data_IF_546764938980
#
_entry.id   IF_546764938980
#
_cell.length_a   1.000
_cell.length_b   1.000
_cell.length_c   1.000
_cell.angle_alpha   90.00
_cell.angle_beta   90.00
_cell.angle_gamma   90.00
#
_symmetry.space_group_name_H-M   'P 1'
#
loop_
_entity.id
_entity.type
_entity.pdbx_description
1 polymer ?
#
# COMPACT_ATOMS: atom_id res chain seq x y z
N UNK A 1 7.75 -19.25 20.32
CA UNK A 1 8.86 -18.77 19.69
C UNK A 1 9.47 -17.43 20.14
N UNK A 2 10.58 -17.53 20.41
CA UNK A 2 11.64 -16.35 21.25
C UNK A 2 11.94 -15.32 19.84
N UNK A 3 11.05 -14.53 19.71
CA UNK A 3 10.57 -13.18 19.14
C UNK A 3 12.27 -12.39 18.65
N UNK A 4 12.91 -12.62 20.16
CA UNK A 4 13.97 -11.74 20.15
C UNK A 4 15.10 -12.14 19.43
N UNK A 5 15.20 -13.76 19.04
CA UNK A 5 15.98 -14.06 17.63
C UNK A 5 16.09 -13.59 16.28
N UNK A 6 15.05 -12.80 16.13
CA UNK A 6 14.37 -12.47 14.84
C UNK A 6 15.37 -10.76 14.54
N UNK A 7 15.32 -10.20 15.50
CA UNK A 7 14.90 -8.72 15.28
C UNK A 7 16.50 -8.48 15.07
N UNK A 8 17.39 -9.13 15.43
CA UNK A 8 19.15 -8.91 15.19
C UNK A 8 19.23 -9.20 13.29
N UNK A 9 18.50 -10.22 12.83
CA UNK A 9 18.64 -10.52 11.24
C UNK A 9 18.00 -9.98 10.46
N UNK A 10 16.62 -9.27 10.93
CA UNK A 10 15.89 -8.12 10.33
C UNK A 10 16.75 -6.80 10.08
N UNK A 11 17.18 -6.02 11.05
CA UNK A 11 18.24 -5.32 10.91
C UNK A 11 19.32 -5.41 10.69
N UNK A 12 19.72 -6.77 10.54
CA UNK A 12 20.91 -7.27 9.28
C UNK A 12 20.05 -6.97 7.72
N UNK A 13 19.10 -7.41 7.82
CA UNK A 13 18.74 -7.31 6.27
C UNK A 13 18.37 -5.67 5.92
N UNK A 14 18.14 -4.82 7.12
CA UNK A 14 17.96 -3.92 6.34
C UNK A 14 19.26 -2.82 6.41
N UNK A 15 20.17 -3.01 7.13
CA UNK A 15 21.72 -2.64 6.72
C UNK A 15 22.33 -2.91 5.48
N UNK A 16 21.91 -4.13 4.84
CA UNK A 16 22.21 -5.16 3.53
C UNK A 16 21.38 -4.01 2.17
N UNK A 17 20.37 -3.90 2.88
CA UNK A 17 19.18 -3.02 1.89
C UNK A 17 19.72 -1.80 1.54
N UNK A 18 19.71 -1.40 2.68
CA UNK A 18 20.28 0.23 2.84
C UNK A 18 21.64 0.30 1.81
N UNK A 19 22.59 -0.21 1.81
CA UNK A 19 23.88 -0.39 1.34
C UNK A 19 23.59 -0.31 -0.37
N UNK A 20 22.98 -1.49 -0.27
CA UNK A 20 22.44 -2.42 -2.07
C UNK A 20 21.86 -1.63 -3.04
N UNK A 21 20.66 -1.54 -2.40
CA UNK A 21 19.09 -0.58 -3.00
C UNK A 21 19.93 0.67 -3.58
N UNK A 22 20.81 1.88 -2.60
CA UNK A 22 21.81 2.80 -3.32
C UNK A 22 22.40 2.67 -4.49
N UNK A 23 23.66 1.33 -4.49
CA UNK A 23 24.61 0.80 -5.69
C UNK A 23 23.50 0.70 -6.60
N UNK A 24 22.44 -0.03 -6.40
CA UNK A 24 21.61 -0.59 -7.95
C UNK A 24 20.82 0.12 -8.57
N UNK A 25 20.22 1.70 -7.62
CA UNK A 25 18.94 2.22 -7.90
C UNK A 25 18.54 3.64 -7.81
N UNK A 26 18.06 4.95 -8.80
CA UNK A 26 18.10 5.99 -8.42
C UNK A 26 16.97 6.00 -7.10
N UNK A 27 16.94 7.10 -6.45
CA UNK A 27 15.82 7.16 -5.25
C UNK A 27 14.48 7.20 -5.86
N UNK A 28 14.44 7.80 -7.23
CA UNK A 28 13.10 7.37 -7.09
C UNK A 28 12.48 6.13 -7.51
N UNK A 29 13.45 5.18 -8.17
CA UNK A 29 13.05 3.69 -7.82
C UNK A 29 12.82 3.24 -6.55
N UNK A 30 13.99 3.58 -5.78
CA UNK A 30 13.26 3.30 -3.86
C UNK A 30 12.16 3.49 -3.61
N UNK A 31 12.11 4.86 -3.89
CA UNK A 31 10.96 5.62 -3.51
C UNK A 31 9.73 5.03 -3.65
N UNK A 32 9.94 4.40 -5.45
CA UNK A 32 8.88 4.02 -6.01
C UNK A 32 8.77 2.39 -5.16
N UNK A 33 9.19 1.41 -4.82
CA UNK A 33 9.12 0.24 -4.06
C UNK A 33 8.67 0.66 -2.50
N UNK A 34 9.14 1.63 -2.20
CA UNK A 34 8.65 1.76 -0.62
C UNK A 34 7.26 2.06 -0.60
N UNK A 35 6.77 3.17 -1.82
CA UNK A 35 5.92 3.75 -1.72
C UNK A 35 4.56 2.36 -2.01
N UNK A 36 4.86 1.65 -2.91
CA UNK A 36 4.37 0.31 -3.56
C UNK A 36 3.96 -0.97 -2.21
N UNK A 37 5.13 -0.88 -1.22
CA UNK A 37 4.76 -1.56 -0.24
C UNK A 37 4.59 -0.85 1.18
N UNK A 38 4.10 0.24 1.36
CA UNK A 38 3.23 0.97 2.36
C UNK A 38 4.38 1.48 3.24
N UNK A 39 5.81 1.73 2.99
CA UNK A 39 7.23 2.16 3.72
C UNK A 39 6.52 3.51 3.70
N UNK A 40 6.66 4.06 2.50
CA UNK A 40 5.99 5.84 2.37
C UNK A 40 5.03 5.53 1.85
N UNK A 41 4.17 6.96 2.09
CA UNK A 41 3.40 7.83 1.29
C UNK A 41 3.15 8.32 0.48
N UNK A 42 4.29 8.75 -0.23
CA UNK A 42 4.81 8.85 -1.36
C UNK A 42 5.66 9.19 -2.16
N UNK A 43 5.55 8.79 -3.22
CA UNK A 43 7.10 8.58 -4.66
C UNK A 43 7.85 10.07 -4.51
N UNK A 44 6.70 11.01 -4.73
CA UNK A 44 7.32 12.32 -5.73
C UNK A 44 8.11 13.17 -4.56
N UNK A 45 7.96 12.80 -3.05
CA UNK A 45 8.74 13.77 -2.46
C UNK A 45 9.78 12.61 -1.88
N UNK A 46 10.73 11.89 -2.30
CA UNK A 46 11.64 10.99 -1.85
C UNK A 46 12.85 11.71 -0.66
N UNK A 47 12.52 12.92 -0.89
CA UNK A 47 13.13 14.06 0.53
C UNK A 47 12.48 14.34 1.18
N UNK A 48 11.46 15.16 0.76
CA UNK A 48 10.96 15.84 1.84
C UNK A 48 12.11 17.18 2.55
N UNK A 49 12.04 17.19 3.47
CA UNK A 49 13.11 18.04 3.99
C UNK A 49 14.17 17.22 4.34
N UNK A 50 14.29 15.87 3.83
CA UNK A 50 15.58 14.64 4.16
C UNK A 50 16.81 15.66 3.53
N UNK A 51 17.92 15.80 4.12
CA UNK A 51 19.28 16.09 3.13
C UNK A 51 20.24 15.38 3.68
N UNK A 52 19.82 13.54 3.93
CA UNK A 52 21.07 12.46 4.23
C UNK A 52 21.29 11.96 2.78
N UNK A 53 21.89 11.00 3.06
CA UNK A 53 22.26 9.82 1.26
C UNK A 53 21.04 9.28 1.46
N UNK A 54 21.42 8.59 0.56
CA UNK A 54 20.25 7.67 -0.19
C UNK A 54 20.15 6.38 0.80
N UNK A 55 21.41 5.59 1.09
CA UNK A 55 21.98 4.76 2.44
C UNK A 55 21.06 4.90 3.37
N UNK A 56 21.00 6.44 4.18
CA UNK A 56 20.39 6.74 5.04
C UNK A 56 18.76 6.73 5.36
N UNK A 57 18.62 7.13 3.92
CA UNK A 57 17.07 7.56 3.39
C UNK A 57 16.58 5.90 4.05
N UNK A 58 17.23 4.81 2.75
CA UNK A 58 16.80 3.46 2.85
C UNK A 58 16.30 2.90 4.30
N UNK A 59 17.66 3.43 5.44
CA UNK A 59 17.50 2.92 6.76
C UNK A 59 16.88 3.21 7.35
N UNK A 60 16.38 4.69 7.37
CA UNK A 60 15.31 5.25 8.05
C UNK A 60 14.19 4.83 8.01
N UNK A 61 13.75 4.69 6.46
CA UNK A 61 12.22 4.58 6.03
C UNK A 61 11.84 3.31 6.57
N UNK A 62 13.05 1.76 6.49
CA UNK A 62 12.63 0.71 6.77
C UNK A 62 12.28 0.59 8.12
N UNK A 63 12.98 1.04 8.99
CA UNK A 63 14.00 1.05 10.54
C UNK A 63 12.09 1.32 11.27
N UNK A 64 11.78 2.87 10.88
CA UNK A 64 10.25 3.61 11.00
C UNK A 64 9.27 3.15 10.24
N UNK A 65 9.36 2.02 9.69
CA UNK A 65 8.25 1.71 8.77
C UNK A 65 7.09 0.91 9.28
N UNK A 66 6.18 1.45 9.53
CA UNK A 66 4.59 0.55 9.89
C UNK A 66 4.03 -0.34 9.17
N UNK A 67 4.19 -0.17 8.04
CA UNK A 67 3.72 -1.18 7.07
C UNK A 67 5.58 -2.28 6.74
N UNK A 68 6.29 -2.59 7.77
CA UNK A 68 7.12 -3.28 7.10
C UNK A 68 7.03 -4.75 6.66
N UNK A 69 6.39 -5.70 7.29
CA UNK A 69 5.59 -6.86 6.72
C UNK A 69 5.13 -7.13 5.16
N UNK A 70 4.50 -5.71 4.67
CA UNK A 70 3.88 -6.05 3.26
C UNK A 70 5.21 -5.62 2.70
N UNK A 71 6.51 -5.36 2.80
CA UNK A 71 7.38 -5.14 2.38
C UNK A 71 8.60 -6.11 2.19
N UNK A 72 8.38 -7.10 4.01
CA UNK A 72 9.06 -7.98 3.72
C UNK A 72 8.55 -9.58 2.98
N UNK A 73 7.25 -9.55 2.60
CA UNK A 73 6.18 -10.37 1.94
C UNK A 73 6.09 -10.13 0.43
N UNK A 74 6.34 -8.96 -0.20
CA UNK A 74 6.33 -8.51 -1.50
C UNK A 74 7.47 -8.19 -1.75
N UNK A 75 8.13 -6.74 -1.49
CA UNK A 75 9.06 -6.25 -1.49
C UNK A 75 10.49 -6.58 -1.93
N UNK A 76 10.85 -7.67 -0.88
CA UNK A 76 11.83 -8.37 -1.25
C UNK A 76 12.07 -9.06 -2.56
N UNK A 77 10.92 -9.98 -2.63
CA UNK A 77 10.78 -10.67 -3.91
C UNK A 77 11.04 -9.78 -4.92
N UNK A 78 10.34 -8.58 -5.49
CA UNK A 78 10.19 -8.02 -6.29
C UNK A 78 11.94 -7.11 -6.77
N UNK A 79 12.23 -7.25 -5.50
CA UNK A 79 13.79 -6.56 -5.54
C UNK A 79 15.11 -7.60 -6.13
N UNK A 80 14.68 -9.24 -5.67
CA UNK A 80 15.04 -10.35 -6.02
C UNK A 80 15.15 -10.14 -7.55
N UNK A 81 14.03 -10.16 -7.99
CA UNK A 81 13.36 -10.21 -9.34
C UNK A 81 14.27 -9.75 -10.39
N UNK A 82 14.19 -7.92 -9.65
CA UNK A 82 14.74 -7.25 -10.65
C UNK A 82 16.08 -7.34 -11.00
N UNK A 83 16.46 -7.84 -10.19
CA UNK A 83 18.19 -8.17 -10.13
C UNK A 83 18.80 -9.28 -11.02
N UNK A 84 17.87 -10.19 -11.91
CA UNK A 84 18.12 -10.97 -12.55
C UNK A 84 17.57 -10.48 -13.82
N UNK A 85 17.19 -9.22 -13.87
CA UNK A 85 16.93 -8.86 -15.42
C UNK A 85 17.74 -7.93 -16.03
N UNK A 86 19.11 -7.36 -15.26
CA UNK A 86 20.20 -6.98 -15.79
C UNK A 86 20.30 -5.59 -15.38
N UNK A 87 19.02 -5.12 -14.75
CA UNK A 87 19.61 -3.88 -13.84
C UNK A 87 20.27 -4.31 -13.01
N UNK A 88 21.30 -4.17 -12.27
CA UNK A 88 22.50 -4.48 -11.49
C UNK A 88 21.60 -4.96 -9.99
N UNK A 89 20.57 -5.67 -9.46
CA UNK A 89 19.70 -5.34 -8.50
C UNK A 89 19.83 -5.63 -7.53
N UNK A 90 20.17 -4.89 -6.02
CA UNK A 90 20.48 -4.63 -5.12
C UNK A 90 20.76 -6.43 -4.55
N UNK A 91 20.28 -7.63 -5.22
CA UNK A 91 20.64 -8.85 -4.29
C UNK A 91 21.09 -9.82 -5.46
N UNK A 92 22.20 -9.45 -6.03
CA UNK A 92 23.38 -10.23 -6.70
C UNK A 92 24.23 -10.78 -5.40
N UNK A 93 24.27 -10.18 -4.04
CA UNK A 93 25.20 -10.52 -3.16
C UNK A 93 24.62 -11.86 -2.29
N UNK A 94 25.54 -12.43 -2.14
CA UNK A 94 25.54 -13.62 -1.15
C UNK A 94 24.76 -13.37 0.20
N UNK A 95 25.90 -12.39 0.94
CA UNK A 95 25.46 -11.71 1.82
C UNK A 95 23.49 -12.23 2.09
N UNK A 96 23.12 -10.74 1.84
CA UNK A 96 21.17 -10.95 1.67
C UNK A 96 20.86 -11.65 1.50
N UNK A 97 21.38 -12.80 0.69
CA UNK A 97 20.55 -14.02 0.14
C UNK A 97 20.89 -15.09 1.86
N UNK A 98 22.22 -14.98 2.05
CA UNK A 98 22.33 -15.60 3.13
C UNK A 98 21.50 -15.36 4.63
N UNK A 99 21.25 -14.22 4.64
CA UNK A 99 20.41 -13.76 5.87
C UNK A 99 19.31 -13.53 5.85
N UNK A 100 18.62 -13.65 4.50
CA UNK A 100 17.36 -13.87 3.89
C UNK A 100 16.94 -15.97 4.25
N UNK A 101 17.50 -16.62 3.87
CA UNK A 101 17.77 -17.69 4.16
C UNK A 101 17.70 -18.11 5.93
N UNK A 102 18.30 -17.48 6.59
CA UNK A 102 18.16 -17.37 8.01
C UNK A 102 17.12 -16.96 8.23
N UNK A 103 15.59 -15.90 8.01
CA UNK A 103 14.51 -15.99 8.03
C UNK A 103 13.38 -17.48 7.65
N UNK A 104 14.08 -18.09 6.54
CA UNK A 104 13.42 -18.63 6.12
C UNK A 104 12.76 -18.76 4.69
N UNK A 105 13.36 -17.71 3.95
CA UNK A 105 13.11 -17.80 2.78
C UNK A 105 14.08 -18.64 1.75
N UNK A 106 13.04 -19.17 0.47
CA UNK A 106 13.83 -19.95 -0.60
C UNK A 106 13.98 -19.63 -1.84
N UNK A 107 15.19 -19.83 -2.27
CA UNK A 107 15.51 -19.60 -3.89
C UNK A 107 14.49 -20.42 -4.54
N UNK A 108 13.71 -20.01 -5.00
CA UNK A 108 12.93 -20.48 -6.21
C UNK A 108 12.91 -19.93 -7.94
N UNK A 109 12.82 -20.57 -8.78
CA UNK A 109 13.30 -20.59 -10.46
C UNK A 109 11.40 -20.09 -10.86
N UNK A 110 11.16 -18.97 -11.77
CA UNK A 110 10.25 -18.75 -12.17
C UNK A 110 10.12 -19.31 -13.69
N UNK A 111 9.23 -20.02 -13.92
CA UNK A 111 9.09 -20.86 -15.00
C UNK A 111 8.29 -19.80 -16.08
N UNK A 112 7.91 -18.97 -16.25
CA UNK A 112 7.15 -18.35 -17.05
C UNK A 112 7.73 -17.29 -17.74
N UNK A 113 9.04 -17.00 -17.63
CA UNK A 113 9.82 -16.02 -17.99
C UNK A 113 11.38 -15.86 -18.16
N UNK A 114 12.33 -16.30 -18.51
CA UNK A 114 13.80 -16.64 -18.65
C UNK A 114 14.64 -17.16 -17.55
N UNK A 115 13.27 -17.79 -16.63
CA UNK A 115 14.40 -18.70 -15.79
C UNK A 115 14.73 -17.78 -14.56
N UNK A 116 14.11 -16.78 -14.25
CA UNK A 116 14.30 -15.51 -13.33
C UNK A 116 14.44 -16.23 -11.88
N UNK A 117 15.67 -15.81 -11.31
CA UNK A 117 15.88 -16.36 -9.67
C UNK A 117 15.12 -15.66 -9.08
N UNK A 118 14.61 -15.72 -7.97
CA UNK A 118 13.55 -15.22 -6.74
C UNK A 118 13.45 -15.59 -5.53
N UNK A 119 13.65 -14.90 -4.28
CA UNK A 119 13.75 -15.12 -3.15
C UNK A 119 12.15 -15.50 -2.45
N UNK A 120 11.11 -16.45 -2.56
CA UNK A 120 10.09 -17.27 -2.21
C UNK A 120 10.27 -16.48 -0.88
N UNK A 121 8.91 -16.02 -0.12
CA UNK A 121 8.74 -15.92 1.12
C UNK A 121 8.23 -17.30 1.84
N UNK A 122 9.00 -17.23 3.11
CA UNK A 122 8.04 -18.17 3.94
C UNK A 122 6.63 -18.11 4.74
N UNK A 123 6.24 -19.21 4.59
CA UNK A 123 4.48 -18.77 4.91
C UNK A 123 4.11 -18.29 7.04
N UNK A 124 5.65 -18.51 7.30
CA UNK A 124 5.29 -17.84 9.15
C UNK A 124 5.87 -17.18 9.10
N UNK A 125 6.50 -15.83 8.30
CA UNK A 125 7.01 -14.58 7.67
C UNK A 125 6.58 -13.41 8.88
N UNK A 126 5.24 -13.55 9.05
CA UNK A 126 4.40 -12.62 10.03
C UNK A 126 4.90 -13.26 11.80
N UNK A 127 5.02 -14.47 11.77
CA UNK A 127 5.35 -15.40 13.19
C UNK A 127 6.88 -15.12 13.63
N UNK A 128 7.55 -14.69 12.76
CA UNK A 128 9.26 -14.54 12.63
C UNK A 128 9.45 -13.05 12.82
N UNK A 129 8.57 -12.30 12.82
CA UNK A 129 8.79 -11.19 12.28
C UNK A 129 8.54 -10.55 13.94
N UNK A 130 7.09 -11.08 14.41
CA UNK A 130 6.85 -10.68 15.63
C UNK A 130 6.93 -9.44 16.27
N UNK A 131 6.90 -8.86 15.43
CA UNK A 131 6.71 -7.14 15.74
C UNK A 131 5.43 -7.22 16.61
N UNK A 132 6.06 -6.58 18.22
CA UNK A 132 5.03 -6.58 18.77
C UNK A 132 3.58 -6.99 18.78
N UNK A 133 3.53 -8.05 19.39
CA UNK A 133 1.78 -8.21 19.49
C UNK A 133 0.94 -7.50 20.45
N UNK A 134 1.30 -5.66 19.98
CA UNK A 134 0.94 -4.34 20.28
C UNK A 134 -0.08 -4.23 19.07
N UNK A 135 0.13 -4.89 17.67
CA UNK A 135 -0.33 -4.56 17.14
C UNK A 135 -1.11 -5.71 16.37
N UNK A 136 -2.01 -6.12 16.67
CA UNK A 136 -2.78 -6.56 15.16
C UNK A 136 -2.52 -6.11 13.61
N UNK A 137 -2.36 -6.82 12.75
CA UNK A 137 -2.41 -5.99 11.40
C UNK A 137 -3.26 -5.44 11.69
N UNK A 138 -3.19 -4.04 11.99
CA UNK A 138 -4.27 -3.42 12.30
C UNK A 138 -4.06 -2.31 10.79
N UNK A 139 -5.47 -3.30 9.89
CA UNK A 139 -5.13 -2.38 8.69
C UNK A 139 -5.46 -0.64 9.32
N UNK A 140 -4.96 0.06 8.75
CA UNK A 140 -4.74 1.63 9.24
C UNK A 140 -5.53 2.02 9.58
N UNK A 141 -5.94 2.77 10.50
CA UNK A 141 -7.61 3.42 10.77
C UNK A 141 -7.19 4.63 9.90
N UNK A 142 -8.05 4.68 9.09
CA UNK A 142 -8.28 6.33 8.20
C UNK A 142 -8.62 7.40 9.07
N UNK A 143 -7.89 8.79 9.16
CA UNK A 143 -8.49 9.35 10.44
C UNK A 143 -9.92 9.73 9.41
N UNK A 144 -10.78 10.57 10.52
CA UNK A 144 -11.96 11.24 9.78
C UNK A 144 -11.88 12.60 10.06
N UNK A 145 -10.66 13.40 10.44
CA UNK A 145 -10.43 14.36 10.98
C UNK A 145 -10.58 15.62 9.26
N UNK A 146 -11.14 16.59 9.77
CA UNK A 146 -11.48 17.90 8.55
C UNK A 146 -12.25 17.08 7.60
N UNK A 147 -12.54 15.90 7.13
CA UNK A 147 -13.66 15.29 6.90
C UNK A 147 -15.18 15.59 6.68
N UNK A 148 -15.95 15.87 5.85
CA UNK A 148 -17.61 15.80 6.02
C UNK A 148 -18.40 14.95 6.64
N UNK A 149 -19.14 15.48 6.95
CA UNK A 149 -19.65 14.83 8.39
C UNK A 149 -19.95 13.01 7.71
N UNK A 150 -20.60 13.18 6.53
CA UNK A 150 -21.02 12.24 6.49
C UNK A 150 -20.43 10.68 5.73
N UNK A 151 -18.72 11.25 5.17
CA UNK A 151 -17.40 10.70 4.81
C UNK A 151 -16.89 10.12 6.04
N UNK A 152 -16.98 11.24 7.74
CA UNK A 152 -16.50 10.24 8.78
C UNK A 152 -17.17 9.57 9.56
N UNK A 153 -18.44 9.72 9.08
CA UNK A 153 -19.05 8.58 9.83
C UNK A 153 -19.22 7.12 8.98
N UNK A 154 -18.85 7.43 7.46
CA UNK A 154 -18.65 5.98 7.33
C UNK A 154 -17.25 5.63 7.50
N UNK A 155 -16.16 6.25 7.46
CA UNK A 155 -14.92 6.06 8.27
C UNK A 155 -14.88 5.85 9.72
N UNK A 156 -15.54 5.85 10.45
CA UNK A 156 -15.80 5.89 11.58
C UNK A 156 -16.25 4.39 11.85
N UNK A 157 -17.56 3.53 11.08
CA UNK A 157 -18.15 2.42 10.80
C UNK A 157 -17.10 1.40 9.74
N UNK A 158 -16.44 2.35 9.15
CA UNK A 158 -15.40 1.39 8.61
C UNK A 158 -13.92 1.20 9.60
N UNK A 159 -13.68 2.00 10.22
CA UNK A 159 -12.80 1.48 11.51
C UNK A 159 -13.12 0.47 12.52
N UNK A 160 -14.98 0.42 13.10
CA UNK A 160 -15.41 -0.54 13.94
C UNK A 160 -15.10 -1.62 13.45
N UNK A 161 -15.60 -2.13 12.04
CA UNK A 161 -15.86 -3.16 10.72
C UNK A 161 -14.73 -3.41 11.14
N UNK A 162 -13.28 -2.99 10.92
CA UNK A 162 -12.05 -3.32 10.77
C UNK A 162 -11.31 -4.01 12.09
N UNK A 163 -11.96 -3.36 13.25
CA UNK A 163 -11.48 -4.05 14.71
C UNK A 163 -12.19 -4.78 14.85
N UNK A 164 -13.27 -5.25 14.68
CA UNK A 164 -13.84 -6.72 14.60
C UNK A 164 -13.86 -7.75 13.91
N UNK A 165 -12.96 -6.96 12.61
CA UNK A 165 -12.47 -8.71 11.93
C UNK A 165 -13.69 -8.69 10.81
N UNK A 166 -14.16 -7.98 10.06
CA UNK A 166 -15.12 -7.71 9.62
C UNK A 166 -15.09 -7.54 8.46
N UNK A 167 -14.32 -8.32 7.60
CA UNK A 167 -13.81 -8.02 6.31
C UNK A 167 -14.53 -7.45 5.37
N UNK A 168 -15.12 -8.63 4.71
CA UNK A 168 -16.43 -8.55 3.91
C UNK A 168 -16.96 -7.30 4.34
N UNK A 169 -17.44 -6.96 5.12
CA UNK A 169 -18.33 -5.20 5.34
C UNK A 169 -17.45 -4.09 5.45
N UNK A 170 -16.20 -4.22 5.85
CA UNK A 170 -15.26 -2.99 5.63
C UNK A 170 -14.82 -3.03 3.94
N UNK A 171 -15.06 -4.05 3.20
CA UNK A 171 -14.63 -3.79 2.07
C UNK A 171 -15.93 -3.05 1.08
N UNK A 172 -17.17 -3.46 1.44
CA UNK A 172 -18.41 -2.82 1.14
C UNK A 172 -18.42 -1.22 1.61
N UNK A 173 -17.83 -0.38 2.29
CA UNK A 173 -17.39 0.21 3.19
C UNK A 173 -16.38 1.06 2.43
N UNK A 174 -15.82 0.79 2.34
CA UNK A 174 -14.22 1.33 1.62
C UNK A 174 -15.06 1.77 -0.23
N UNK A 175 -15.63 0.37 -0.77
CA UNK A 175 -16.36 0.79 -2.24
C UNK A 175 -17.26 2.48 -1.78
N UNK A 176 -18.10 2.41 -0.89
CA UNK A 176 -19.23 3.60 -0.39
C UNK A 176 -18.42 4.52 -0.08
N UNK A 177 -17.15 4.38 0.39
CA UNK A 177 -16.59 6.12 0.93
C UNK A 177 -15.74 6.46 -0.41
N UNK A 178 -15.49 5.17 -1.44
CA UNK A 178 -14.58 6.00 -2.37
C UNK A 178 -15.72 6.75 -3.28
N UNK A 179 -16.40 6.57 -3.22
CA UNK A 179 -18.10 6.69 -4.23
C UNK A 179 -18.42 8.01 -3.69
N UNK A 180 -18.71 8.41 -2.25
CA UNK A 180 -19.33 9.68 -1.97
C UNK A 180 -17.99 10.58 -1.62
N UNK A 181 -16.56 10.11 -1.10
CA UNK A 181 -16.04 10.72 -1.34
C UNK A 181 -15.38 11.68 -2.69
N UNK A 182 -15.43 10.94 -4.11
CA UNK A 182 -15.51 11.35 -4.89
C UNK A 182 -16.68 12.46 -5.79
N UNK A 183 -17.58 11.68 -5.24
CA UNK A 183 -18.73 12.75 -5.54
C UNK A 183 -18.88 14.23 -5.11
N UNK A 184 -18.41 14.37 -3.63
CA UNK A 184 -18.28 15.50 -2.84
C UNK A 184 -17.18 16.09 -3.49
N UNK A 185 -16.03 15.63 -3.51
CA UNK A 185 -14.84 16.70 -4.21
C UNK A 185 -15.46 16.92 -5.38
N UNK A 186 -16.09 16.06 -6.72
CA UNK A 186 -16.10 16.67 -7.98
C UNK A 186 -17.29 17.78 -8.15
N UNK A 187 -18.32 17.83 -6.79
CA UNK A 187 -19.40 18.73 -6.63
C UNK A 187 -18.48 20.02 -6.50
N UNK A 188 -17.66 19.93 -5.05
CA UNK A 188 -17.04 21.45 -4.60
C UNK A 188 -16.41 21.98 -5.91
N UNK A 189 -15.83 21.45 -6.66
CA UNK A 189 -14.86 21.97 -7.47
C UNK A 189 -15.07 22.10 -8.97
N UNK A 190 -16.13 21.34 -9.61
CA UNK A 190 -16.47 21.73 -10.93
C UNK A 190 -17.66 21.13 -11.06
N UNK A 191 -18.49 21.14 -10.40
CA UNK A 191 -20.15 21.08 -10.26
C UNK A 191 -21.27 19.78 -10.74
N UNK A 192 -22.10 19.79 -10.94
CA UNK A 192 -23.07 19.02 -11.29
C UNK A 192 -22.78 17.99 -12.49
N UNK A 193 -22.06 18.26 -13.51
CA UNK A 193 -21.85 18.05 -14.58
C UNK A 193 -20.61 16.67 -15.00
N UNK A 194 -20.36 17.07 -13.67
CA UNK A 194 -18.78 16.17 -13.30
C UNK A 194 -19.58 14.92 -12.41
N UNK A 195 -20.72 14.74 -12.08
CA UNK A 195 -21.07 13.44 -11.11
C UNK A 195 -22.43 13.30 -11.51
N UNK A 196 -23.56 14.31 -12.95
CA UNK A 196 -24.54 13.62 -13.29
C UNK A 196 -24.01 13.65 -14.60
N UNK A 197 -24.71 12.35 -15.17
CA UNK A 197 -25.53 12.45 -16.75
C UNK A 197 -26.15 13.53 -17.12
N UNK A 198 -26.49 13.70 -18.79
CA UNK A 198 -27.02 14.61 -19.34
C UNK A 198 -28.72 14.38 -18.82
N UNK A 199 -28.93 13.22 -18.38
CA UNK A 199 -30.61 12.87 -17.91
C UNK A 199 -30.72 12.62 -16.61
N UNK A 200 -29.66 13.47 -15.76
CA UNK A 200 -29.48 13.39 -14.17
C UNK A 200 -29.22 12.37 -13.33
N UNK A 201 -28.67 11.33 -13.90
CA UNK A 201 -28.39 10.62 -13.59
C UNK A 201 -27.05 10.63 -12.92
N UNK A 202 -26.67 9.75 -11.74
CA UNK A 202 -25.19 9.61 -10.91
C UNK A 202 -24.34 9.06 -11.47
N UNK A 203 -22.78 9.37 -12.19
CA UNK A 203 -22.43 8.83 -12.47
C UNK A 203 -21.53 7.50 -11.75
N UNK A 204 -21.50 6.37 -12.77
CA UNK A 204 -20.66 5.53 -11.47
C UNK A 204 -19.47 5.44 -10.98
N UNK A 205 -18.69 4.52 -10.07
CA UNK A 205 -17.91 4.74 -9.20
C UNK A 205 -16.43 4.95 -10.32
N UNK A 206 -16.42 4.23 -11.55
CA UNK A 206 -15.13 3.70 -12.24
C UNK A 206 -15.01 5.42 -13.20
N UNK A 207 -16.19 5.72 -13.38
CA UNK A 207 -16.66 7.65 -14.13
C UNK A 207 -16.07 8.97 -13.08
N UNK A 208 -16.47 8.47 -11.87
CA UNK A 208 -16.50 9.28 -10.93
C UNK A 208 -14.77 9.54 -10.55
N UNK A 209 -14.16 8.24 -10.50
CA UNK A 209 -12.54 8.09 -10.18
C UNK A 209 -11.70 8.60 -11.21
N UNK A 210 -12.39 8.64 -12.63
CA UNK A 210 -11.73 8.82 -13.99
C UNK A 210 -11.87 10.68 -14.10
N UNK A 211 -12.73 11.22 -13.58
CA UNK A 211 -13.46 13.07 -13.52
C UNK A 211 -12.23 13.19 -12.20
N UNK A 212 -12.21 12.47 -11.08
CA UNK A 212 -11.65 13.03 -9.87
C UNK A 212 -9.99 12.89 -10.49
N UNK A 213 -9.63 12.32 -11.02
CA UNK A 213 -8.09 11.49 -11.47
C UNK A 213 -7.67 13.06 -12.19
N UNK A 214 -8.58 13.39 -13.37
CA UNK A 214 -8.40 14.93 -13.99
C UNK A 214 -8.25 16.09 -13.31
N UNK A 215 -9.60 15.94 -12.60
CA UNK A 215 -9.63 17.11 -11.78
C UNK A 215 -8.43 17.54 -10.80
N UNK A 216 -8.69 16.86 -9.92
CA UNK A 216 -6.94 16.91 -8.65
C UNK A 216 -5.94 16.26 -8.95
N UNK A 217 -5.64 16.09 -10.78
CA UNK A 217 -4.36 15.56 -11.25
C UNK A 217 -3.31 14.31 -10.34
N UNK A 218 -4.53 13.63 -9.81
CA UNK A 218 -4.26 12.23 -8.73
C UNK A 218 -2.98 11.58 -9.88
N UNK A 219 -2.43 10.97 -9.16
CA UNK A 219 -0.98 10.06 -9.62
C UNK A 219 -1.77 8.95 -10.26
N UNK A 220 -1.59 8.39 -11.46
CA UNK A 220 -1.75 7.44 -11.67
C UNK A 220 -1.85 5.77 -11.27
N UNK A 221 -1.13 6.13 -10.31
CA UNK A 221 -0.80 4.69 -9.37
C UNK A 221 -1.31 5.01 -8.08
N UNK A 222 -1.95 5.93 -7.59
CA UNK A 222 -3.00 5.84 -6.61
C UNK A 222 -4.14 5.73 -7.43
N UNK A 223 -4.85 5.77 -8.58
CA UNK A 223 -6.09 5.57 -9.11
C UNK A 223 -5.90 4.07 -9.80
N UNK A 224 -4.66 3.38 -9.60
CA UNK A 224 -4.60 1.75 -9.71
C UNK A 224 -5.04 1.27 -8.66
N UNK A 225 -4.32 1.48 -7.73
CA UNK A 225 -5.11 1.41 -6.40
C UNK A 225 -6.11 1.42 -5.66
N UNK A 226 -6.36 2.30 -5.73
CA UNK A 226 -8.37 2.72 -6.13
C UNK A 226 -9.21 1.90 -7.04
N UNK A 227 -8.76 1.34 -8.06
CA UNK A 227 -9.60 0.56 -8.83
C UNK A 227 -9.36 -0.89 -8.54
N UNK A 228 -7.81 -1.47 -7.55
CA UNK A 228 -8.12 -2.42 -6.96
C UNK A 228 -8.72 -2.56 -5.92
N UNK A 229 -8.93 -1.32 -5.04
CA UNK A 229 -9.97 -1.22 -3.92
C UNK A 229 -11.41 -1.72 -4.27
N UNK A 230 -11.83 -0.66 -4.98
CA UNK A 230 -12.95 -0.92 -5.89
C UNK A 230 -13.61 -2.26 -6.06
N UNK A 231 -12.39 -2.93 -6.71
CA UNK A 231 -12.79 -4.24 -7.12
C UNK A 231 -12.98 -5.34 -6.38
N UNK A 232 -12.50 -5.11 -5.21
CA UNK A 232 -12.34 -6.04 -4.07
C UNK A 232 -13.92 -5.64 -2.80
N UNK A 233 -13.90 -4.30 -3.27
CA UNK A 233 -15.45 -4.02 -2.70
C UNK A 233 -16.59 -4.73 -3.85
N UNK A 234 -16.46 -4.46 -5.13
CA UNK A 234 -17.48 -5.04 -5.90
C UNK A 234 -17.46 -6.59 -5.73
N UNK A 235 -16.14 -7.38 -5.47
CA UNK A 235 -16.70 -8.63 -5.46
C UNK A 235 -17.13 -8.98 -4.23
N UNK A 236 -16.93 -8.02 -3.39
CA UNK A 236 -17.49 -8.45 -1.78
C UNK A 236 -19.04 -8.40 -2.10
N UNK A 237 -19.63 -7.15 -2.81
CA UNK A 237 -20.77 -6.65 -3.11
C UNK A 237 -21.43 -7.92 -4.21
N UNK A 238 -20.83 -8.62 -5.22
CA UNK A 238 -21.34 -9.54 -6.12
C UNK A 238 -22.00 -11.26 -5.48
N UNK A 239 -21.08 -11.23 -5.00
CA UNK A 239 -20.53 -12.70 -4.58
C UNK A 239 -20.32 -12.88 -2.40
N UNK A 240 -21.18 -13.66 -2.49
CA UNK A 240 -20.71 -14.17 -0.82
C UNK A 240 -20.10 -15.44 -0.41
N UNK A 241 -19.68 -15.92 -1.65
CA UNK A 241 -18.63 -16.79 -1.61
C UNK A 241 -17.13 -16.12 -1.69
N UNK A 242 -16.93 -14.82 -2.14
CA UNK A 242 -16.18 -14.33 -1.96
C UNK A 242 -15.23 -14.20 -0.63
N UNK A 243 -13.95 -14.45 -0.41
CA UNK A 243 -13.68 -14.35 1.57
C UNK A 243 -12.65 -13.36 0.90
N UNK A 244 -12.71 -11.77 1.02
CA UNK A 244 -12.20 -10.64 1.53
C UNK A 244 -10.89 -11.13 2.49
N UNK A 245 -9.68 -11.12 2.11
CA UNK A 245 -8.54 -11.49 2.76
C UNK A 245 -7.74 -9.94 3.59
N UNK A 246 -7.29 -10.23 4.50
CA UNK A 246 -6.94 -9.42 5.40
C UNK A 246 -5.76 -8.22 4.70
N UNK A 247 -4.84 -8.73 4.09
CA UNK A 247 -3.54 -7.91 3.13
C UNK A 247 -4.15 -7.65 2.39
N UNK A 248 -5.39 -7.55 0.91
CA UNK A 248 -6.18 -7.22 0.22
C UNK A 248 -6.97 -6.38 0.64
N UNK A 249 -7.79 -6.49 1.56
CA UNK A 249 -8.21 -5.19 2.44
C UNK A 249 -7.45 -4.06 3.10
N UNK A 250 -6.36 -4.64 3.91
CA UNK A 250 -5.23 -3.46 4.17
C UNK A 250 -4.68 -2.90 2.82
N UNK A 251 -3.85 -3.57 2.31
CA UNK A 251 -4.09 -2.39 0.80
C UNK A 251 -5.04 -1.57 0.29
N UNK A 252 -6.26 -1.72 0.62
CA UNK A 252 -7.49 -1.42 -0.12
C UNK A 252 -7.63 -0.04 1.42
N UNK A 253 -7.52 -0.48 2.29
CA UNK A 253 -7.69 0.88 2.97
C UNK A 253 -6.62 1.98 2.75
N UNK A 254 -5.47 1.53 3.08
CA UNK A 254 -3.89 2.42 2.19
C UNK A 254 -4.59 3.09 1.10
N UNK A 255 -4.94 2.40 0.08
CA UNK A 255 -5.14 2.95 -1.22
C UNK A 255 -6.39 4.27 -0.66
N UNK A 256 -7.84 4.02 -0.62
CA UNK A 256 -8.07 4.60 0.25
C UNK A 256 -8.45 5.90 0.75
N UNK A 257 -7.33 5.60 2.04
CA UNK A 257 -6.82 7.14 2.29
C UNK A 257 -6.18 8.10 1.58
N UNK A 258 -5.33 7.23 1.04
CA UNK A 258 -4.20 8.06 0.06
C UNK A 258 -5.45 9.21 -0.90
N UNK A 259 -6.01 8.47 -1.45
CA UNK A 259 -6.87 8.71 -2.62
C UNK A 259 -7.83 10.51 -1.76
N UNK A 260 -8.13 9.79 -0.38
CA UNK A 260 -9.10 10.85 0.16
C UNK A 260 -8.38 12.19 0.61
N UNK A 261 -7.01 11.64 0.94
CA UNK A 261 -5.90 13.03 1.03
C UNK A 261 -5.59 14.05 -0.07
N UNK A 262 -5.41 12.89 -1.49
CA UNK A 262 -5.49 13.93 -2.81
C UNK A 262 -6.99 14.24 -3.03
N UNK A 263 -7.74 13.85 -2.23
CA UNK A 263 -9.27 14.61 -3.00
C UNK A 263 -9.29 16.15 -2.23
N UNK A 264 -8.39 16.60 -1.19
CA UNK A 264 -8.73 17.96 -0.44
C UNK A 264 -9.69 18.07 0.10
N UNK A 265 -10.65 17.14 0.24
CA UNK A 265 -11.96 17.32 1.05
C UNK A 265 -12.32 18.41 1.90
N UNK A 266 -11.46 19.03 2.48
CA UNK A 266 -10.99 19.76 3.58
C UNK A 266 -12.30 20.88 3.66
N UNK A 267 -13.03 21.51 4.61
CA UNK A 267 -14.13 21.96 4.15
C UNK A 267 -15.21 22.29 3.32
N UNK A 268 -15.54 21.26 2.84
CA UNK A 268 -16.44 20.88 1.73
C UNK A 268 -18.14 20.90 2.69
N UNK A 269 -18.36 21.35 3.57
CA UNK A 269 -19.43 21.92 4.75
C UNK A 269 -19.12 23.43 4.63
N UNK A 270 -19.72 24.01 3.42
CA UNK A 270 -20.63 25.22 2.82
C UNK A 270 -22.30 25.06 2.90
#
# INVERSE_FOLDING_TARGET
MDVNKFQPIIRQIFIELSERMPEAMTFREIANIFFKYGIINSPDNPYGSYQGTKRDYVLDKLNNADNILSFMDGGIAELTEMSSIGIDGAIKDTSLRTILKQLGYTKKISNEEHGIDYMEVPTDIESKLNLSATGTTRIERISRERLPNNIATLIDELNDNLSRGNLNASALLIRRILTLASTVALLKHGGNDKVTTQDGESFELNVLISNAQQEFRISSQTISRVRSAKWIGDSANHSYRVKVNEQDLGTSVTATRLYIDELDLRDAES
#
